data_IF_642756071382
#
_entry.id   IF_642756071382
#
_cell.length_a   1.000
_cell.length_b   1.000
_cell.length_c   1.000
_cell.angle_alpha   90.00
_cell.angle_beta   90.00
_cell.angle_gamma   90.00
#
_symmetry.space_group_name_H-M   'P 1'
#
loop_
_entity.id
_entity.type
_entity.pdbx_description
1 polymer ?
#
# COMPACT_ATOMS: atom_id res chain seq x y z
N UNK A 1 14.55 20.15 15.83
CA UNK A 1 13.87 18.96 15.04
C UNK A 1 13.25 19.02 14.12
N UNK A 2 13.82 19.09 12.73
CA UNK A 2 12.98 19.50 11.42
C UNK A 2 12.72 18.37 10.60
N UNK A 3 11.31 17.90 11.23
CA UNK A 3 10.38 16.93 10.13
C UNK A 3 10.42 17.16 8.38
N UNK A 4 11.15 16.50 7.88
CA UNK A 4 11.57 16.53 6.63
C UNK A 4 10.59 16.55 6.11
N UNK A 5 10.26 17.41 5.08
CA UNK A 5 9.44 18.22 3.75
C UNK A 5 10.01 17.05 2.53
N UNK A 6 9.39 16.08 1.77
CA UNK A 6 10.47 15.33 0.87
C UNK A 6 8.97 15.44 0.20
N UNK A 7 8.48 16.66 -0.52
CA UNK A 7 7.64 16.42 -2.23
C UNK A 7 8.31 15.81 -2.87
N UNK A 8 7.44 15.37 -3.87
CA UNK A 8 8.35 15.20 -5.43
C UNK A 8 9.66 14.06 -5.69
N UNK A 9 9.62 13.24 -5.53
CA UNK A 9 10.42 12.45 -6.22
C UNK A 9 9.76 11.17 -6.86
N UNK A 10 9.59 11.24 -8.12
CA UNK A 10 8.92 10.36 -9.44
C UNK A 10 9.42 8.95 -8.91
N UNK A 11 9.11 8.28 -8.17
CA UNK A 11 9.68 6.77 -8.34
C UNK A 11 9.63 6.15 -9.18
N UNK A 12 10.40 5.23 -9.59
CA UNK A 12 10.47 4.33 -11.02
C UNK A 12 9.52 3.58 -10.95
N UNK A 13 8.97 2.60 -12.18
CA UNK A 13 8.57 1.59 -12.20
C UNK A 13 9.05 0.24 -11.60
N UNK A 14 9.65 0.08 -10.05
CA UNK A 14 10.12 -0.23 -9.62
C UNK A 14 9.84 -0.89 -7.71
N UNK A 15 9.44 -2.11 -7.75
CA UNK A 15 8.45 -2.24 -6.49
C UNK A 15 8.92 -1.83 -5.34
N UNK A 16 8.17 -1.08 -4.84
CA UNK A 16 8.29 -0.30 -3.58
C UNK A 16 8.18 -0.87 -2.49
N UNK A 17 9.12 0.10 -1.25
CA UNK A 17 8.66 -0.24 0.28
C UNK A 17 7.41 0.13 0.90
N UNK A 18 7.11 -0.69 1.61
CA UNK A 18 5.72 -0.35 2.55
C UNK A 18 5.85 1.24 3.09
N UNK A 19 6.73 1.76 2.78
CA UNK A 19 6.92 2.85 4.01
C UNK A 19 6.42 3.93 2.73
N UNK A 20 6.91 3.60 1.57
CA UNK A 20 6.84 4.40 0.22
C UNK A 20 5.27 4.39 -0.30
N UNK A 21 4.79 3.39 -0.14
CA UNK A 21 3.47 3.22 -0.72
C UNK A 21 2.98 3.66 0.63
N UNK A 22 2.85 3.81 1.65
CA UNK A 22 1.91 4.41 3.09
C UNK A 22 2.20 6.24 2.35
N UNK A 23 3.71 6.46 2.10
CA UNK A 23 3.73 8.18 1.53
C UNK A 23 2.98 8.48 0.53
N UNK A 24 2.70 7.57 -0.31
CA UNK A 24 2.06 7.81 -1.55
C UNK A 24 0.35 7.89 -1.41
N UNK A 25 0.39 6.99 -0.78
CA UNK A 25 -1.08 6.51 -0.22
C UNK A 25 -1.67 7.20 0.67
N UNK A 26 -0.73 8.06 1.23
CA UNK A 26 -1.38 8.53 1.97
C UNK A 26 -2.12 7.95 3.50
N UNK A 27 -1.69 6.54 3.93
CA UNK A 27 -2.33 5.33 5.13
C UNK A 27 -1.51 4.89 5.64
N UNK A 28 -1.96 4.64 6.59
CA UNK A 28 -0.59 4.23 7.79
C UNK A 28 0.15 3.03 7.44
N UNK A 29 1.73 2.58 7.01
CA UNK A 29 1.58 1.10 7.13
C UNK A 29 1.60 0.17 7.81
N UNK A 30 1.13 0.52 9.23
CA UNK A 30 0.30 -0.50 10.01
C UNK A 30 -1.07 -1.33 9.29
N UNK A 31 -1.32 -0.06 8.98
CA UNK A 31 -2.91 -0.24 7.59
C UNK A 31 -2.51 -0.97 6.66
N UNK A 32 -2.09 -0.98 5.89
CA UNK A 32 -1.40 -1.73 5.02
C UNK A 32 -0.51 -3.03 5.43
N UNK A 33 -0.10 -3.34 6.64
CA UNK A 33 -0.07 -4.57 7.09
C UNK A 33 -0.77 -5.67 7.55
N UNK A 34 -1.88 -4.43 7.89
CA UNK A 34 -2.99 -5.31 8.06
C UNK A 34 -3.95 -6.02 7.00
N UNK A 35 -4.16 -5.33 5.91
CA UNK A 35 -4.43 -5.11 4.94
C UNK A 35 -3.79 -6.77 4.01
N UNK A 36 -2.76 -6.35 4.17
CA UNK A 36 -1.53 -7.56 3.28
C UNK A 36 -2.12 -8.95 4.39
N UNK A 37 -2.34 -8.60 5.81
CA UNK A 37 -2.06 -10.13 6.58
C UNK A 37 -3.56 -10.31 6.43
N UNK A 38 -4.78 -10.16 6.64
CA UNK A 38 -6.01 -10.15 6.35
C UNK A 38 -6.94 -10.48 5.34
N UNK A 39 -6.48 -9.82 4.09
CA UNK A 39 -6.99 -9.67 2.56
C UNK A 39 -5.62 -10.15 2.05
N UNK A 40 -5.07 -10.39 2.04
CA UNK A 40 -4.03 -10.95 0.91
C UNK A 40 -3.95 -9.79 0.03
N UNK A 41 -3.90 -8.36 0.36
CA UNK A 41 -3.75 -7.29 -0.85
C UNK A 41 -2.56 -6.97 -0.74
N UNK A 42 -1.59 -7.71 -1.15
CA UNK A 42 -0.08 -6.92 -1.28
C UNK A 42 0.89 -8.27 -1.09
N UNK A 43 2.15 -7.46 -2.00
CA UNK A 43 2.88 -8.30 -3.10
C UNK A 43 2.95 -10.04 -2.90
N UNK A 44 2.46 -11.01 -3.86
CA UNK A 44 2.75 -12.02 -3.82
C UNK A 44 4.48 -12.98 -3.43
N UNK A 45 5.27 -11.79 -3.67
CA UNK A 45 6.36 -12.25 -3.74
C UNK A 45 7.14 -12.36 -1.97
N UNK A 46 6.15 -13.10 -1.22
CA UNK A 46 6.95 -13.76 0.08
C UNK A 46 9.08 -14.63 -0.16
N UNK A 47 9.45 -13.99 -0.98
CA UNK A 47 10.65 -14.35 -0.99
C UNK A 47 11.18 -14.29 0.63
N UNK A 48 11.47 -15.82 0.79
CA UNK A 48 11.78 -15.74 2.73
C UNK A 48 12.78 -15.16 3.10
N UNK A 49 12.80 -13.88 3.52
CA UNK A 49 13.73 -13.00 3.97
C UNK A 49 14.24 -11.52 3.34
N UNK A 50 13.38 -11.88 2.15
CA UNK A 50 14.13 -10.58 1.47
C UNK A 50 12.30 -9.52 1.87
N UNK A 51 12.93 -8.11 1.97
CA UNK A 51 12.01 -6.88 2.34
C UNK A 51 10.79 -7.11 0.80
N UNK A 52 9.84 -7.14 2.06
CA UNK A 52 7.67 -6.86 1.12
C UNK A 52 8.43 -5.63 -0.08
N UNK A 53 8.09 -5.58 -1.16
CA UNK A 53 8.18 -4.67 -2.59
C UNK A 53 6.49 -4.67 -2.92
N UNK A 54 6.10 -3.64 -3.35
CA UNK A 54 4.97 -3.56 -3.55
C UNK A 54 4.83 -3.17 -5.23
N UNK A 55 4.38 -3.81 -5.81
CA UNK A 55 4.42 -4.00 -6.98
C UNK A 55 3.73 -2.84 -7.81
N UNK A 56 3.60 -2.01 -9.09
CA UNK A 56 2.73 -0.73 -9.17
C UNK A 56 1.02 -1.39 -9.38
N UNK A 57 0.91 -2.92 -9.73
CA UNK A 57 -0.37 -3.54 -9.63
C UNK A 57 -0.85 -3.17 -8.24
N UNK A 58 0.31 -4.20 -7.29
CA UNK A 58 -0.47 -4.12 -6.03
C UNK A 58 -0.65 -2.57 -5.36
N UNK A 59 0.12 -1.42 -5.98
CA UNK A 59 -0.12 0.29 -5.79
C UNK A 59 -1.93 0.50 -6.13
N UNK A 60 -1.94 0.23 -7.15
CA UNK A 60 -3.32 0.12 -7.55
C UNK A 60 -4.26 -0.32 -7.50
N UNK A 61 -4.50 -1.67 -6.97
CA UNK A 61 -5.40 -2.38 -5.91
C UNK A 61 -5.26 -1.44 -4.95
N UNK A 62 -4.40 -1.10 -4.14
CA UNK A 62 -4.33 -0.39 -2.49
C UNK A 62 -5.50 0.57 -2.74
N UNK A 63 -4.69 1.79 -3.93
CA UNK A 63 -5.14 2.88 -4.24
C UNK A 63 -7.19 2.35 -4.19
N UNK A 64 -7.48 1.65 -5.22
CA UNK A 64 -8.76 1.38 -5.38
C UNK A 64 -9.17 0.88 -4.14
N UNK A 65 -8.79 0.09 -3.33
CA UNK A 65 -9.56 -0.24 -1.86
C UNK A 65 -9.44 0.99 -1.30
N UNK A 66 -8.92 1.74 -0.87
CA UNK A 66 -8.98 3.69 -0.13
C UNK A 66 -9.88 3.96 -0.45
N UNK A 67 -9.54 4.31 -1.73
CA UNK A 67 -11.17 4.66 -3.05
C UNK A 67 -12.56 4.36 -2.12
N UNK A 68 -12.60 2.98 -2.28
CA UNK A 68 -14.07 2.13 -1.20
C UNK A 68 -14.06 2.99 -0.21
N UNK A 69 -13.04 2.45 0.67
CA UNK A 69 -13.23 2.37 2.51
C UNK A 69 -13.62 4.13 2.21
N UNK A 70 -13.01 5.19 1.75
CA UNK A 70 -13.30 6.68 1.68
C UNK A 70 -14.75 6.67 1.40
N UNK A 71 -15.23 5.98 0.41
CA UNK A 71 -17.00 6.34 0.23
C UNK A 71 -17.83 5.35 1.07
N UNK A 72 -17.01 4.91 2.15
CA UNK A 72 -17.80 4.42 3.07
C UNK A 72 -17.99 2.87 3.04
N UNK A 73 -17.55 2.20 2.20
CA UNK A 73 -17.52 1.30 2.38
C UNK A 73 -16.70 0.12 3.33
N UNK A 74 -17.12 -0.83 4.16
CA UNK A 74 -16.30 -1.56 5.06
C UNK A 74 -14.90 -2.35 4.11
N UNK A 75 -14.08 -1.75 5.17
CA UNK A 75 -12.54 -2.22 4.35
C UNK A 75 -12.72 -3.91 3.89
N UNK A 76 -13.63 -4.84 4.73
CA UNK A 76 -13.45 -6.04 3.87
C UNK A 76 -14.24 -6.05 2.40
N UNK A 77 -15.45 -5.34 2.53
CA UNK A 77 -16.21 -5.12 0.82
C UNK A 77 -15.22 -4.83 0.49
N UNK A 78 -14.33 -3.62 0.44
CA UNK A 78 -13.59 -2.73 -0.30
C UNK A 78 -12.42 -4.07 -0.62
N UNK A 79 -11.88 -4.50 0.12
CA UNK A 79 -10.87 -5.63 -0.07
C UNK A 79 -11.48 -7.18 -1.14
N UNK A 80 -12.80 -7.18 -1.22
CA UNK A 80 -13.44 -8.25 -1.96
C UNK A 80 -13.62 -7.06 -3.42
N UNK A 81 -13.95 -5.94 -3.60
CA UNK A 81 -14.18 -5.82 -4.71
C UNK A 81 -12.73 -5.39 -5.84
N UNK A 82 -11.31 -5.52 -5.36
CA UNK A 82 -10.17 -5.39 -6.00
C UNK A 82 -9.28 -6.34 -6.20
#
# INVERSE_FOLDING_TARGET
MPRAVLGAQSVPEAALSVTEVSKRLGVSASTLRTWERRYGVGPEERAAGAHRRYLPDDVERLRAMIGLVRSGMPTGQAAAAV
#
